data_IF_517003677057
#
_entry.id   IF_517003677057
#
_cell.length_a   1.000
_cell.length_b   1.000
_cell.length_c   1.000
_cell.angle_alpha   90.00
_cell.angle_beta   90.00
_cell.angle_gamma   90.00
#
_symmetry.space_group_name_H-M   'P 1'
#
loop_
_entity.id
_entity.type
_entity.pdbx_description
1 polymer ?
#
# COMPACT_ATOMS: atom_id res chain seq x y z
N UNK A 1 22.54 44.72 18.90
CA UNK A 1 21.85 44.30 17.69
C UNK A 1 22.82 43.21 17.08
N UNK A 2 22.54 42.06 17.03
CA UNK A 2 22.91 40.78 16.38
C UNK A 2 23.31 41.86 14.92
N UNK A 3 24.88 41.84 14.79
CA UNK A 3 25.50 42.36 13.16
C UNK A 3 25.56 41.37 12.26
N UNK A 4 24.26 41.45 11.16
CA UNK A 4 24.12 41.34 10.22
C UNK A 4 25.19 40.24 9.45
N UNK A 5 26.25 41.29 9.35
CA UNK A 5 27.71 41.39 8.14
C UNK A 5 28.30 39.85 8.72
N UNK A 6 28.04 39.92 10.29
CA UNK A 6 29.17 38.73 11.32
C UNK A 6 28.29 37.55 10.96
N UNK A 7 26.67 37.32 10.74
CA UNK A 7 25.88 36.42 10.36
C UNK A 7 26.00 35.58 8.85
N UNK A 8 26.31 37.05 8.54
CA UNK A 8 26.20 36.18 6.51
C UNK A 8 28.21 35.85 6.47
N UNK A 9 29.11 35.93 7.16
CA UNK A 9 30.45 35.91 7.35
C UNK A 9 30.56 34.39 7.99
N UNK A 10 29.74 34.22 9.24
CA UNK A 10 29.68 33.20 9.75
C UNK A 10 29.12 31.86 8.53
N UNK A 11 27.91 32.45 8.09
CA UNK A 11 27.37 31.18 7.04
C UNK A 11 28.07 31.40 5.85
N UNK A 12 28.76 32.17 5.35
CA UNK A 12 29.97 31.93 4.34
C UNK A 12 31.30 31.13 4.63
N UNK A 13 31.56 31.05 5.97
CA UNK A 13 32.54 30.00 6.22
C UNK A 13 32.31 28.13 6.60
N UNK A 14 30.92 28.48 7.07
CA UNK A 14 30.28 27.30 7.14
C UNK A 14 30.08 26.32 6.01
N UNK A 15 29.81 27.34 4.95
CA UNK A 15 29.12 26.96 3.42
C UNK A 15 30.77 26.48 2.91
N UNK A 16 32.00 27.24 3.33
CA UNK A 16 32.98 26.73 2.73
C UNK A 16 33.89 25.51 2.68
N UNK A 17 33.70 25.65 4.87
CA UNK A 17 34.21 24.12 5.18
C UNK A 17 33.05 22.69 4.81
N UNK A 18 31.80 23.25 4.13
CA UNK A 18 30.62 21.85 3.88
C UNK A 18 31.54 21.49 2.61
N UNK A 19 31.71 21.82 1.56
CA UNK A 19 32.52 21.05 0.76
C UNK A 19 33.54 20.33 1.05
N UNK A 20 34.23 20.14 2.79
CA UNK A 20 35.54 19.36 2.96
C UNK A 20 34.69 18.63 4.36
N UNK A 21 33.54 18.40 4.13
CA UNK A 21 33.12 17.78 5.49
C UNK A 21 32.09 16.43 4.77
N UNK A 22 32.39 15.02 5.30
CA UNK A 22 31.83 14.27 4.73
C UNK A 22 30.30 13.85 5.78
N UNK A 23 29.46 13.29 4.52
CA UNK A 23 28.05 13.41 5.94
C UNK A 23 27.75 12.02 5.59
N UNK A 24 26.59 11.19 5.97
CA UNK A 24 25.90 10.21 6.10
C UNK A 24 24.30 10.22 6.19
N UNK A 25 23.55 9.81 4.89
CA UNK A 25 22.24 10.04 4.53
C UNK A 25 22.34 8.78 3.99
N UNK A 26 20.73 8.59 4.17
CA UNK A 26 19.67 7.93 3.32
C UNK A 26 19.65 7.92 1.61
N UNK A 27 19.92 7.33 0.96
CA UNK A 27 19.26 7.82 -0.66
C UNK A 27 18.33 6.41 -0.89
N UNK A 28 17.48 7.18 -1.54
CA UNK A 28 16.44 6.19 -2.55
C UNK A 28 16.72 6.38 -3.83
N UNK A 29 16.16 5.45 -4.79
CA UNK A 29 16.64 5.62 -6.31
C UNK A 29 16.13 6.56 -6.74
N UNK A 30 16.66 8.01 -7.22
CA UNK A 30 16.61 8.96 -7.64
C UNK A 30 16.12 10.25 -6.99
N UNK A 31 16.88 9.55 -5.69
CA UNK A 31 16.34 10.46 -4.75
C UNK A 31 17.15 11.50 -4.67
N UNK A 32 17.40 12.48 -3.68
CA UNK A 32 18.33 13.82 -3.17
C UNK A 32 18.62 13.46 -1.80
N UNK A 33 19.76 13.34 -1.62
CA UNK A 33 20.72 13.29 0.06
C UNK A 33 20.84 14.89 0.62
N UNK A 34 20.51 15.09 1.82
CA UNK A 34 20.28 15.94 2.49
C UNK A 34 21.41 16.06 4.20
N UNK A 35 21.88 17.24 4.28
CA UNK A 35 22.17 17.44 5.51
C UNK A 35 22.37 18.97 6.37
N UNK A 36 22.47 18.87 7.54
CA UNK A 36 21.95 20.34 8.30
C UNK A 36 23.18 20.42 8.37
N UNK A 37 23.35 21.97 8.39
CA UNK A 37 25.09 22.17 9.33
C UNK A 37 24.44 23.76 9.27
N UNK A 38 24.80 24.27 10.80
CA UNK A 38 24.83 25.70 11.63
C UNK A 38 22.82 25.68 11.11
N UNK A 39 22.13 24.86 11.37
CA UNK A 39 20.37 25.24 10.90
C UNK A 39 19.98 24.84 9.50
N UNK A 40 21.19 25.31 8.79
CA UNK A 40 20.61 25.18 7.30
C UNK A 40 20.41 23.70 6.50
N UNK A 41 19.50 23.30 5.61
CA UNK A 41 19.65 22.30 4.74
C UNK A 41 20.03 22.21 3.45
N UNK A 42 20.86 21.58 3.26
CA UNK A 42 21.28 21.57 2.09
C UNK A 42 21.01 20.27 1.60
N UNK A 43 20.80 20.54 0.14
CA UNK A 43 20.06 19.30 -0.35
C UNK A 43 20.99 18.98 -2.22
N UNK A 44 21.59 17.96 -1.99
CA UNK A 44 22.62 17.44 -3.08
C UNK A 44 21.91 16.78 -4.13
N UNK A 45 21.98 16.47 -5.08
CA UNK A 45 22.05 15.32 -5.88
C UNK A 45 23.41 14.48 -6.22
N UNK A 46 23.11 12.75 -5.85
CA UNK A 46 23.65 12.02 -5.41
C UNK A 46 24.87 11.89 -7.06
N UNK A 47 25.83 11.72 -7.06
CA UNK A 47 26.56 10.70 -7.77
C UNK A 47 27.66 9.84 -7.43
N UNK A 48 27.26 8.38 -7.94
CA UNK A 48 26.37 8.58 -9.28
C UNK A 48 24.85 8.44 -9.10
N UNK A 49 23.85 8.98 -10.21
CA UNK A 49 22.49 9.13 -9.85
C UNK A 49 21.61 8.21 -9.76
N UNK A 50 22.33 6.85 -10.09
CA UNK A 50 21.82 5.43 -9.59
C UNK A 50 21.90 5.02 -7.98
N UNK A 51 22.91 5.74 -7.48
CA UNK A 51 22.93 5.37 -6.02
C UNK A 51 21.65 4.94 -5.33
N UNK A 52 21.58 4.00 -4.68
CA UNK A 52 20.27 3.22 -3.63
C UNK A 52 21.14 2.43 -2.16
N UNK A 53 20.68 3.08 -1.68
CA UNK A 53 20.95 3.15 -0.12
C UNK A 53 21.53 3.98 1.11
N UNK A 54 22.48 3.49 2.14
CA UNK A 54 23.25 4.30 2.96
C UNK A 54 24.55 4.68 2.38
N UNK A 55 24.84 6.01 2.14
CA UNK A 55 26.27 6.69 1.71
C UNK A 55 26.71 7.51 2.87
N UNK A 56 28.09 7.44 2.61
CA UNK A 56 28.47 9.01 3.31
C UNK A 56 29.32 9.68 2.01
N UNK A 57 28.60 10.36 2.27
CA UNK A 57 28.56 11.28 0.81
C UNK A 57 29.50 12.99 1.29
N UNK A 58 30.20 13.47 -0.11
CA UNK A 58 31.17 14.78 -0.22
C UNK A 58 30.59 15.46 -0.79
N UNK A 59 29.66 17.15 -1.43
CA UNK A 59 30.01 17.71 -1.44
C UNK A 59 30.65 18.10 -2.50
N UNK A 60 30.45 18.15 -3.51
CA UNK A 60 31.81 18.47 -4.55
C UNK A 60 31.35 20.01 -5.01
N UNK A 61 29.80 20.30 -5.31
CA UNK A 61 29.40 21.91 -5.37
C UNK A 61 28.67 22.50 -5.02
N UNK A 62 27.54 23.12 -5.14
CA UNK A 62 26.67 23.21 -4.55
C UNK A 62 25.22 22.54 -4.47
N UNK A 63 24.94 21.92 -5.37
CA UNK A 63 24.10 20.81 -6.07
C UNK A 63 24.14 19.58 -5.92
N UNK A 64 25.41 18.86 -5.76
CA UNK A 64 25.73 17.65 -6.11
C UNK A 64 26.96 17.35 -5.01
N UNK A 65 26.78 15.74 -4.46
CA UNK A 65 27.63 15.19 -3.89
C UNK A 65 28.18 14.08 -4.19
N UNK A 66 29.02 13.22 -4.05
CA UNK A 66 29.97 12.33 -4.73
C UNK A 66 29.68 11.82 -3.57
N UNK A 67 29.42 10.34 -4.04
CA UNK A 67 29.24 8.94 -2.94
C UNK A 67 31.11 8.79 -2.26
N UNK A 68 31.30 8.95 -1.12
CA UNK A 68 32.79 8.05 -0.77
C UNK A 68 32.65 6.83 -0.93
N UNK A 69 31.89 6.60 0.22
CA UNK A 69 31.87 4.91 0.54
C UNK A 69 30.19 4.42 1.12
N UNK A 70 30.14 3.25 1.27
CA UNK A 70 28.56 2.91 1.77
C UNK A 70 28.86 2.84 2.98
N UNK A 71 27.97 3.41 3.96
CA UNK A 71 28.07 3.19 5.24
C UNK A 71 28.13 1.71 5.52
N UNK A 72 28.60 1.64 6.96
CA UNK A 72 28.69 0.03 7.13
C UNK A 72 27.39 0.45 8.04
N UNK A 73 26.86 -0.91 8.92
CA UNK A 73 25.69 -1.27 9.64
C UNK A 73 25.78 -0.45 10.86
N UNK A 74 27.38 -0.27 11.91
CA UNK A 74 27.20 0.22 13.01
C UNK A 74 27.15 1.77 12.92
N UNK A 75 27.13 2.62 11.93
CA UNK A 75 27.56 3.62 10.94
C UNK A 75 25.65 3.87 11.36
N UNK A 76 25.02 3.13 10.71
CA UNK A 76 23.61 3.08 10.14
C UNK A 76 22.82 2.91 11.30
N UNK A 77 23.36 2.28 12.11
CA UNK A 77 22.22 2.13 13.41
C UNK A 77 22.40 3.43 14.36
N UNK A 78 23.72 4.05 14.42
CA UNK A 78 24.14 5.06 15.07
C UNK A 78 23.03 6.39 14.60
N UNK A 79 23.05 6.62 13.35
CA UNK A 79 22.23 7.54 12.71
C UNK A 79 20.60 7.19 12.86
N UNK A 80 20.29 6.02 12.89
CA UNK A 80 18.97 5.41 12.99
C UNK A 80 18.51 5.78 14.66
N UNK A 81 19.48 6.04 15.19
CA UNK A 81 18.63 5.63 16.84
C UNK A 81 18.28 7.30 17.48
N UNK A 82 18.20 8.65 16.42
CA UNK A 82 18.22 9.55 16.58
C UNK A 82 16.64 9.48 15.99
N UNK A 83 15.89 8.78 15.48
CA UNK A 83 14.35 8.85 15.17
C UNK A 83 13.67 7.62 15.86
N UNK A 84 12.34 8.03 16.30
CA UNK A 84 11.36 7.26 16.77
C UNK A 84 11.67 5.52 16.09
N UNK A 85 11.19 4.83 17.25
CA UNK A 85 11.22 3.33 16.30
C UNK A 85 9.71 3.35 16.22
N UNK A 86 9.48 2.20 15.08
CA UNK A 86 8.17 2.02 15.27
C UNK A 86 8.27 0.86 14.57
N UNK A 87 6.90 -0.34 15.11
CA UNK A 87 6.77 -1.84 14.25
C UNK A 87 5.81 -1.73 13.08
N UNK A 88 6.17 -2.43 11.83
CA UNK A 88 5.48 -2.90 10.89
C UNK A 88 5.72 -3.93 10.14
N UNK A 89 4.44 -4.52 9.72
CA UNK A 89 4.05 -5.67 8.92
C UNK A 89 4.58 -5.19 7.22
N UNK A 90 5.11 -5.88 6.62
CA UNK A 90 5.42 -5.60 5.13
C UNK A 90 4.20 -6.39 4.61
N UNK A 91 3.39 -5.71 3.84
CA UNK A 91 2.80 -6.04 2.95
C UNK A 91 2.81 -6.26 1.61
N UNK A 92 3.57 -5.95 0.76
CA UNK A 92 4.59 -5.73 -0.51
C UNK A 92 5.57 -4.52 -1.01
N UNK A 93 6.28 -5.33 -1.97
CA UNK A 93 7.40 -4.59 -2.61
C UNK A 93 6.53 -3.46 -3.57
N UNK A 94 7.34 -2.48 -3.62
CA UNK A 94 6.55 -1.26 -4.34
C UNK A 94 7.35 -0.31 -5.85
N UNK A 95 8.62 -1.43 -5.46
CA UNK A 95 10.12 -1.54 -6.12
C UNK A 95 11.02 -0.70 -5.67
N UNK A 96 12.36 -1.38 -6.01
CA UNK A 96 13.70 -1.35 -5.19
C UNK A 96 13.94 -1.79 -4.16
N UNK A 97 14.49 -1.33 -2.96
CA UNK A 97 14.25 -1.29 -1.76
C UNK A 97 12.94 -1.00 -1.61
N UNK A 98 12.53 -0.27 -1.92
CA UNK A 98 10.81 0.23 -1.39
C UNK A 98 9.83 -0.34 -1.11
N UNK A 99 9.47 -0.36 -0.05
CA UNK A 99 7.79 -1.77 0.56
C UNK A 99 6.89 -0.55 0.87
N UNK A 100 5.72 -1.13 1.20
CA UNK A 100 4.50 -1.23 1.57
C UNK A 100 4.75 -2.06 2.75
N UNK A 101 4.41 -1.63 3.65
CA UNK A 101 4.09 -1.63 5.20
C UNK A 101 2.86 -0.98 5.81
N UNK A 102 2.67 -1.75 7.12
CA UNK A 102 1.16 -1.41 7.78
C UNK A 102 1.45 -1.76 9.37
N UNK A 103 0.98 -0.79 10.33
CA UNK A 103 1.37 -0.35 11.78
C UNK A 103 0.85 -2.14 12.24
N UNK A 104 1.65 -2.53 13.30
CA UNK A 104 1.53 -4.16 13.91
C UNK A 104 0.28 -3.71 15.20
N UNK A 105 0.58 -2.38 15.48
CA UNK A 105 -0.12 -1.49 16.22
C UNK A 105 -0.83 -0.44 15.96
N UNK A 106 -1.77 -0.01 15.78
CA UNK A 106 -2.46 0.78 15.46
C UNK A 106 -2.61 2.40 17.07
N UNK A 107 -2.69 1.43 17.49
CA UNK A 107 -2.97 2.03 19.16
C UNK A 107 -1.88 3.15 18.92
N UNK A 108 -0.63 2.46 18.89
CA UNK A 108 0.66 2.90 19.06
C UNK A 108 1.31 4.16 18.22
N UNK A 109 0.84 3.82 16.70
CA UNK A 109 1.08 4.65 15.90
C UNK A 109 -0.16 6.02 15.72
N UNK A 110 -1.19 5.89 16.49
CA UNK A 110 -1.91 6.69 16.37
C UNK A 110 -1.61 8.13 17.72
N UNK A 111 -1.11 7.23 18.71
CA UNK A 111 -0.44 8.39 19.81
C UNK A 111 0.97 8.89 18.94
N UNK A 112 1.32 8.43 18.29
CA UNK A 112 2.77 9.18 17.98
C UNK A 112 2.65 9.96 16.38
N UNK A 113 1.59 9.47 15.54
CA UNK A 113 1.69 10.23 14.42
C UNK A 113 0.27 10.62 13.87
N UNK A 114 -0.40 10.24 15.44
CA UNK A 114 -1.84 10.92 14.81
C UNK A 114 -2.85 10.08 13.65
N UNK A 115 -1.82 9.68 13.09
CA UNK A 115 -2.68 9.06 11.70
C UNK A 115 -2.43 7.98 11.45
N UNK A 116 -3.32 6.62 11.46
CA UNK A 116 -3.00 5.54 11.27
C UNK A 116 -3.11 4.95 9.23
N UNK A 117 -2.35 4.26 8.93
CA UNK A 117 -2.34 4.29 7.50
C UNK A 117 -0.84 3.44 6.79
N UNK A 118 -0.93 2.95 5.57
CA UNK A 118 -0.27 2.18 5.09
C UNK A 118 1.21 3.24 4.91
N UNK A 119 2.33 2.67 5.12
CA UNK A 119 3.55 3.48 5.08
C UNK A 119 4.55 2.81 4.02
N UNK A 120 5.04 4.01 3.56
CA UNK A 120 6.17 3.68 2.32
C UNK A 120 7.14 3.25 3.27
N UNK A 121 8.54 2.09 3.50
CA UNK A 121 9.61 1.89 3.90
C UNK A 121 10.67 1.57 3.01
N UNK A 122 11.99 2.02 3.18
CA UNK A 122 12.49 2.24 2.53
C UNK A 122 13.98 1.85 2.95
N UNK A 123 14.59 1.53 2.01
CA UNK A 123 16.09 0.56 2.29
C UNK A 123 16.09 -0.49 2.87
N UNK A 124 14.51 -1.52 2.33
CA UNK A 124 14.81 -2.49 3.15
C UNK A 124 15.55 -3.40 2.51
N UNK A 125 16.59 -3.73 3.02
CA UNK A 125 17.75 -5.26 2.17
C UNK A 125 17.17 -6.12 2.58
N UNK A 126 16.42 -7.19 3.96
CA UNK A 126 15.93 -8.20 4.09
C UNK A 126 14.95 -8.01 4.64
N UNK A 127 13.73 -8.83 4.13
CA UNK A 127 12.18 -9.04 4.40
C UNK A 127 11.57 -9.55 2.89
N UNK A 128 10.88 -10.15 3.53
CA UNK A 128 9.55 -11.06 2.78
C UNK A 128 8.01 -10.19 3.38
N UNK A 129 6.74 -10.73 2.16
CA UNK A 129 5.62 -10.24 2.80
C UNK A 129 5.18 -11.05 4.08
N UNK A 130 4.81 -10.33 4.60
CA UNK A 130 4.66 -10.57 6.23
C UNK A 130 5.32 -10.60 7.14
N UNK A 131 6.20 -10.32 7.27
CA UNK A 131 7.64 -9.96 8.06
C UNK A 131 7.66 -8.80 8.83
N UNK A 132 7.36 -9.03 9.96
CA UNK A 132 7.49 -7.81 10.77
C UNK A 132 9.16 -7.30 11.18
N UNK A 133 8.47 -5.99 10.85
CA UNK A 133 10.38 -5.18 10.86
C UNK A 133 10.34 -3.85 11.84
N UNK A 134 11.74 -3.93 12.05
CA UNK A 134 11.13 -2.23 13.09
C UNK A 134 11.63 -1.08 11.85
N UNK A 135 10.78 0.34 11.99
CA UNK A 135 11.38 0.81 11.48
C UNK A 135 11.76 2.10 12.08
N UNK A 136 12.23 3.04 11.92
CA UNK A 136 12.08 4.36 12.08
C UNK A 136 12.09 5.64 11.96
N UNK A 137 11.26 6.36 11.87
CA UNK A 137 10.18 7.55 11.86
C UNK A 137 10.94 8.71 11.81
N UNK A 138 11.04 9.73 10.60
CA UNK A 138 12.19 10.79 10.83
C UNK A 138 11.15 12.30 10.66
N UNK A 139 9.94 11.41 10.43
CA UNK A 139 8.88 12.82 10.49
C UNK A 139 8.24 12.82 8.84
N UNK A 140 8.70 12.34 8.12
CA UNK A 140 8.53 12.88 6.42
C UNK A 140 8.53 10.72 6.38
N UNK A 141 9.72 10.25 6.54
CA UNK A 141 9.91 8.74 5.85
C UNK A 141 10.45 7.70 6.69
N UNK A 142 10.32 6.70 6.19
CA UNK A 142 10.38 5.16 6.85
C UNK A 142 11.51 4.91 6.68
N UNK A 143 12.44 4.65 7.60
CA UNK A 143 13.66 4.01 7.10
C UNK A 143 13.56 2.34 7.87
N UNK A 144 13.88 1.80 7.07
CA UNK A 144 14.57 0.12 7.54
C UNK A 144 15.74 0.10 8.95
N UNK A 145 15.34 -0.92 9.73
CA UNK A 145 15.89 -1.01 10.68
C UNK A 145 16.72 -2.48 11.02
N UNK A 146 16.19 -2.96 10.93
CA UNK A 146 15.96 -4.67 11.00
C UNK A 146 14.49 -5.24 11.19
N UNK A 147 14.49 -7.08 10.64
CA UNK A 147 13.47 -7.51 10.91
C UNK A 147 13.50 -7.58 12.55
N UNK A 148 12.16 -7.86 12.88
CA UNK A 148 11.78 -8.04 14.35
C UNK A 148 11.42 -9.32 14.85
N UNK A 149 13.02 -10.34 15.22
CA UNK A 149 13.35 -11.86 15.27
C UNK A 149 12.46 -12.36 17.15
N UNK A 150 11.70 -11.09 17.59
CA UNK A 150 10.42 -11.32 18.63
C UNK A 150 9.36 -11.87 18.11
N UNK A 151 9.08 -11.68 16.83
CA UNK A 151 7.93 -11.63 16.64
C UNK A 151 7.88 -14.12 16.28
N UNK A 152 6.37 -13.89 16.30
CA UNK A 152 5.88 -15.18 16.31
C UNK A 152 6.31 -15.99 14.45
N UNK A 153 7.35 -16.63 13.97
CA UNK A 153 7.61 -17.25 12.69
C UNK A 153 6.44 -17.96 12.09
N UNK A 154 5.77 -18.09 12.43
CA UNK A 154 4.05 -19.36 12.46
C UNK A 154 2.80 -18.39 11.96
N UNK A 155 3.43 -17.13 12.28
CA UNK A 155 2.58 -16.09 11.80
C UNK A 155 2.70 -15.66 10.01
N UNK A 156 3.57 -15.48 9.85
CA UNK A 156 4.17 -15.54 9.04
C UNK A 156 4.06 -16.72 7.96
N UNK A 157 4.60 -17.58 7.98
CA UNK A 157 4.47 -18.81 7.54
C UNK A 157 2.53 -19.02 7.02
N UNK A 158 1.93 -19.12 8.21
CA UNK A 158 0.05 -19.14 7.91
C UNK A 158 -0.07 -18.31 7.02
N UNK A 159 0.24 -17.06 7.16
CA UNK A 159 -0.09 -16.05 6.23
C UNK A 159 0.30 -16.49 4.68
N UNK A 160 1.34 -16.47 4.64
CA UNK A 160 2.02 -16.70 3.27
C UNK A 160 1.43 -18.35 3.02
N UNK A 161 0.94 -19.20 3.75
CA UNK A 161 -0.03 -20.57 2.93
C UNK A 161 -1.41 -20.36 2.86
N UNK A 162 -1.67 -19.23 3.78
CA UNK A 162 -3.03 -19.03 3.24
C UNK A 162 -3.12 -18.03 1.67
N UNK A 163 -2.24 -17.18 1.33
CA UNK A 163 -2.40 -16.53 0.28
C UNK A 163 -2.12 -17.46 -0.57
N UNK A 164 -1.10 -18.78 -0.70
CA UNK A 164 -1.20 -20.03 -1.27
C UNK A 164 -2.32 -20.37 -1.79
N UNK A 165 -3.66 -20.60 -0.83
CA UNK A 165 -4.64 -21.46 -0.84
C UNK A 165 -5.57 -20.33 -1.07
N UNK A 166 -5.54 -19.29 -1.41
CA UNK A 166 -6.26 -18.28 -2.00
C UNK A 166 -7.65 -18.15 -0.80
N UNK A 167 -7.16 -18.08 0.42
CA UNK A 167 -8.36 -18.17 1.57
C UNK A 167 -8.74 -16.21 2.04
N UNK A 168 -9.70 -16.95 1.71
CA UNK A 168 -10.59 -14.90 1.45
C UNK A 168 -10.39 -14.63 2.80
N UNK A 169 -10.16 -13.20 3.26
CA UNK A 169 -9.66 -12.24 4.61
C UNK A 169 -10.94 -12.94 5.51
N UNK A 170 -12.44 -13.07 5.53
CA UNK A 170 -13.06 -13.52 6.04
C UNK A 170 -13.17 -14.74 6.70
N UNK A 171 -12.10 -15.63 6.09
CA UNK A 171 -12.21 -16.93 6.24
C UNK A 171 -10.99 -17.14 6.78
N UNK A 172 -9.88 -16.27 7.03
CA UNK A 172 -8.77 -16.17 7.90
C UNK A 172 -8.83 -16.30 8.99
N UNK A 173 -8.08 -17.34 9.93
CA UNK A 173 -8.82 -17.66 11.48
C UNK A 173 -7.10 -18.83 11.53
N UNK A 174 -6.72 -17.81 12.74
CA UNK A 174 -5.61 -18.85 13.16
C UNK A 174 -5.67 -18.33 14.46
N UNK A 175 -4.46 -19.21 15.44
CA UNK A 175 -3.96 -18.25 16.92
C UNK A 175 -3.31 -17.16 16.71
N UNK A 176 -4.04 -16.04 17.02
CA UNK A 176 -3.15 -14.37 16.95
C UNK A 176 -3.59 -13.74 15.72
N UNK A 177 -4.77 -14.02 15.25
CA UNK A 177 -4.74 -13.24 14.34
C UNK A 177 -5.76 -12.07 14.57
N UNK A 178 -5.09 -11.00 14.86
CA UNK A 178 -5.64 -8.97 15.16
C UNK A 178 -6.02 -8.62 13.76
N UNK A 179 -7.05 -7.50 14.27
CA UNK A 179 -6.84 -7.26 12.90
C UNK A 179 -6.41 -6.25 11.87
N UNK A 180 -5.31 -6.08 12.52
CA UNK A 180 -4.35 -5.20 11.45
C UNK A 180 -3.78 -6.27 11.21
N UNK A 181 -3.57 -7.84 11.40
CA UNK A 181 -3.25 -8.08 10.32
C UNK A 181 -3.81 -8.72 9.50
N UNK A 182 -5.32 -8.90 9.57
CA UNK A 182 -6.11 -8.98 8.71
C UNK A 182 -6.00 -7.84 7.19
N UNK A 183 -6.51 -6.92 7.89
CA UNK A 183 -5.87 -5.62 7.12
C UNK A 183 -3.97 -5.81 6.24
N UNK A 184 -3.60 -6.22 6.85
CA UNK A 184 -2.46 -6.61 6.06
C UNK A 184 -2.64 -7.54 5.17
N UNK A 185 -3.17 -8.36 5.16
CA UNK A 185 -3.48 -9.68 4.27
C UNK A 185 -4.73 -9.29 3.42
N UNK A 186 -5.14 -8.19 3.65
CA UNK A 186 -6.17 -8.13 2.63
C UNK A 186 -5.54 -7.05 1.56
N UNK A 187 -4.44 -6.03 2.73
CA UNK A 187 -3.94 -4.87 1.56
C UNK A 187 -2.61 -6.06 0.72
N UNK A 188 -2.28 -6.98 1.04
CA UNK A 188 -1.11 -7.67 0.15
C UNK A 188 -2.18 -8.70 -0.98
N UNK A 189 -3.17 -9.09 -0.48
CA UNK A 189 -3.93 -9.66 -1.35
C UNK A 189 -5.00 -8.95 -2.56
N UNK A 190 -4.92 -8.13 -2.55
CA UNK A 190 -5.69 -6.76 -3.05
C UNK A 190 -5.53 -6.69 -4.42
N UNK A 191 -4.06 -7.39 -5.14
CA UNK A 191 -3.44 -7.51 -6.69
C UNK A 191 -3.55 -8.56 -6.69
N UNK A 192 -4.15 -9.64 -6.22
CA UNK A 192 -3.91 -10.89 -6.28
C UNK A 192 -4.84 -11.41 -7.72
N UNK A 193 -4.77 -11.96 -8.74
CA UNK A 193 -6.17 -12.63 -9.32
C UNK A 193 -6.45 -13.94 -8.43
N UNK A 194 -7.87 -13.96 -8.48
CA UNK A 194 -8.16 -15.58 -7.41
C UNK A 194 -9.01 -14.89 -6.37
N UNK A 195 -8.54 -13.19 -5.80
CA UNK A 195 -8.96 -12.88 -4.42
C UNK A 195 -10.28 -11.31 -4.54
N UNK A 196 -10.23 -11.24 -6.07
CA UNK A 196 -11.01 -10.02 -6.55
C UNK A 196 -12.21 -10.39 -6.79
N UNK A 197 -12.53 -11.72 -6.80
CA UNK A 197 -13.89 -11.78 -7.37
C UNK A 197 -15.07 -11.48 -6.74
N UNK A 198 -15.43 -11.60 -5.33
CA UNK A 198 -16.83 -11.19 -5.37
C UNK A 198 -17.36 -9.64 -4.77
N UNK A 199 -16.32 -8.94 -4.59
CA UNK A 199 -16.24 -7.29 -5.05
C UNK A 199 -16.41 -6.84 -6.79
N UNK A 200 -15.95 -7.08 -6.94
CA UNK A 200 -15.66 -6.40 -8.34
C UNK A 200 -16.54 -6.92 -9.16
N UNK A 201 -16.86 -8.14 -8.94
CA UNK A 201 -18.48 -8.69 -9.26
C UNK A 201 -19.42 -8.19 -9.12
N UNK A 202 -19.92 -8.25 -7.22
CA UNK A 202 -21.00 -7.11 -7.08
C UNK A 202 -21.13 -5.60 -7.31
N UNK A 203 -19.59 -5.10 -7.76
CA UNK A 203 -19.83 -3.67 -7.87
C UNK A 203 -20.11 -3.43 -9.89
N UNK A 204 -19.77 -4.80 -10.55
CA UNK A 204 -20.45 -4.63 -12.14
C UNK A 204 -21.87 -5.42 -11.95
N UNK A 205 -22.27 -6.27 -11.21
CA UNK A 205 -23.93 -6.90 -11.19
C UNK A 205 -24.49 -5.13 -10.53
N UNK A 206 -24.33 -4.26 -9.63
CA UNK A 206 -25.17 -3.41 -8.93
C UNK A 206 -25.31 -2.14 -10.62
N UNK A 207 -24.01 -1.92 -10.84
CA UNK A 207 -23.95 -0.95 -11.69
C UNK A 207 -24.74 -1.32 -13.17
N UNK A 208 -24.64 -2.11 -13.32
CA UNK A 208 -25.61 -2.83 -14.67
C UNK A 208 -27.36 -2.69 -14.14
N UNK A 209 -27.36 -3.16 -12.98
CA UNK A 209 -28.65 -2.96 -12.18
C UNK A 209 -29.36 -1.37 -12.18
N UNK A 210 -28.41 -0.62 -11.63
CA UNK A 210 -29.02 0.68 -11.50
C UNK A 210 -28.72 1.68 -12.92
N UNK A 211 -28.03 0.96 -14.11
CA UNK A 211 -28.17 1.44 -15.11
C UNK A 211 -29.92 1.68 -15.67
N UNK A 212 -30.39 0.29 -15.39
CA UNK A 212 -31.58 -0.48 -15.79
C UNK A 212 -32.94 0.19 -15.27
N UNK A 213 -32.63 0.87 -13.89
CA UNK A 213 -33.68 1.31 -13.09
C UNK A 213 -33.75 0.35 -11.44
N UNK A 214 -32.77 -0.69 -11.96
CA UNK A 214 -32.95 -1.46 -10.72
C UNK A 214 -31.90 -1.38 -9.45
N UNK A 215 -32.46 -2.46 -8.28
CA UNK A 215 -31.28 -2.45 -7.29
C UNK A 215 -31.22 -3.98 -6.86
N UNK A 216 -29.81 -4.41 -6.99
CA UNK A 216 -28.84 -5.46 -6.52
C UNK A 216 -29.70 -5.53 -5.02
N UNK A 217 -30.21 -6.95 -4.63
CA UNK A 217 -30.18 -7.13 -3.28
C UNK A 217 -28.75 -8.37 -2.80
N UNK A 218 -29.17 -9.18 -3.48
CA UNK A 218 -27.66 -10.39 -3.61
C UNK A 218 -27.56 -10.85 -4.53
N UNK A 219 -26.24 -11.58 -4.88
CA UNK A 219 -25.83 -12.46 -5.85
C UNK A 219 -25.31 -13.82 -5.22
N UNK A 220 -25.30 -14.60 -5.94
CA UNK A 220 -25.05 -16.25 -5.73
C UNK A 220 -23.76 -16.50 -7.05
N UNK A 221 -22.46 -17.03 -6.50
CA UNK A 221 -22.03 -17.38 -7.66
C UNK A 221 -22.49 -19.27 -7.85
N UNK A 222 -22.50 -19.17 -8.96
CA UNK A 222 -22.79 -20.89 -9.38
C UNK A 222 -21.37 -20.84 -10.11
N UNK A 223 -20.52 -20.66 -10.48
CA UNK A 223 -19.21 -21.35 -11.63
C UNK A 223 -19.38 -20.49 -12.82
N UNK A 224 -20.12 -20.59 -13.75
CA UNK A 224 -20.14 -20.05 -14.88
C UNK A 224 -21.57 -18.85 -15.20
N UNK A 225 -22.44 -19.09 -13.81
CA UNK A 225 -23.12 -17.91 -14.24
C UNK A 225 -23.12 -17.15 -12.49
N UNK A 226 -24.18 -16.11 -12.25
CA UNK A 226 -24.29 -15.49 -11.37
C UNK A 226 -26.02 -15.62 -11.23
N UNK A 227 -26.37 -16.38 -9.71
CA UNK A 227 -27.93 -15.60 -9.36
C UNK A 227 -28.01 -14.30 -8.98
N UNK A 228 -28.87 -13.49 -9.14
CA UNK A 228 -28.73 -12.35 -9.12
C UNK A 228 -29.96 -12.10 -8.80
N UNK A 229 -30.50 -11.89 -7.24
CA UNK A 229 -32.00 -11.25 -6.73
C UNK A 229 -31.72 -9.42 -6.86
N UNK A 230 -32.62 -8.68 -7.41
CA UNK A 230 -32.93 -7.68 -7.50
C UNK A 230 -34.77 -7.17 -7.59
N UNK A 231 -34.50 -5.17 -7.14
CA UNK A 231 -35.89 -4.85 -7.35
C UNK A 231 -35.70 -3.93 -8.27
N UNK A 232 -37.15 -3.92 -9.10
CA UNK A 232 -37.53 -3.04 -9.43
C UNK A 232 -37.40 -1.66 -9.40
N UNK A 233 -37.32 -0.04 -9.50
CA UNK A 233 -38.21 0.97 -8.84
C UNK A 233 -39.31 0.74 -8.11
N UNK A 234 -40.27 0.44 -8.79
CA UNK A 234 -41.52 0.00 -8.16
C UNK A 234 -41.49 -1.36 -7.04
N UNK A 235 -40.02 -1.54 -6.26
CA UNK A 235 -39.97 -2.81 -5.25
C UNK A 235 -39.64 -4.17 -5.33
N UNK A 236 -41.16 -4.48 -6.78
CA UNK A 236 -40.59 -5.99 -7.30
C UNK A 236 -39.73 -6.28 -7.01
N UNK A 237 -39.65 -7.57 -6.53
CA UNK A 237 -38.37 -8.67 -6.76
C UNK A 237 -38.11 -9.80 -7.60
N UNK A 238 -37.34 -9.95 -8.38
CA UNK A 238 -36.69 -10.79 -9.15
C UNK A 238 -35.25 -11.46 -9.12
N UNK A 239 -35.07 -12.70 -9.55
CA UNK A 239 -34.29 -13.65 -9.70
C UNK A 239 -33.67 -13.97 -11.17
N UNK A 240 -32.23 -13.87 -11.42
CA UNK A 240 -31.91 -14.15 -12.43
C UNK A 240 -30.70 -14.84 -12.49
N UNK A 241 -30.68 -15.58 -13.62
CA UNK A 241 -29.28 -16.33 -14.30
C UNK A 241 -28.62 -15.03 -15.15
N UNK A 242 -27.47 -14.71 -14.36
CA UNK A 242 -26.56 -13.72 -15.55
C UNK A 242 -25.23 -14.29 -15.57
N UNK A 243 -24.77 -14.56 -17.07
CA UNK A 243 -23.77 -15.07 -17.52
C UNK A 243 -22.30 -14.24 -17.07
N UNK A 244 -21.14 -14.68 -16.95
CA UNK A 244 -20.18 -13.91 -15.89
C UNK A 244 -19.23 -12.93 -17.31
N UNK A 245 -19.47 -13.68 -18.17
CA UNK A 245 -18.30 -12.61 -19.33
C UNK A 245 -18.65 -11.44 -19.94
N UNK A 246 -20.02 -11.32 -20.08
CA UNK A 246 -20.95 -10.08 -20.69
C UNK A 246 -22.54 -9.59 -20.39
N UNK A 247 -23.07 -10.40 -19.46
CA UNK A 247 -23.83 -9.93 -17.85
C UNK A 247 -25.31 -10.40 -19.24
N UNK A 248 -25.10 -10.99 -19.97
CA UNK A 248 -25.98 -11.25 -20.64
C UNK A 248 -27.01 -12.52 -20.23
N UNK A 249 -28.60 -12.78 -19.85
CA UNK A 249 -29.29 -13.13 -19.27
C UNK A 249 -29.61 -14.52 -19.59
N UNK A 250 -29.22 -15.65 -18.82
CA UNK A 250 -29.66 -16.94 -19.28
C UNK A 250 -30.93 -17.41 -18.86
N UNK A 251 -31.41 -16.94 -17.64
CA UNK A 251 -32.38 -16.90 -17.63
C UNK A 251 -33.64 -15.77 -16.99
N UNK A 252 -34.38 -15.09 -16.86
CA UNK A 252 -34.84 -13.75 -16.73
C UNK A 252 -35.83 -14.33 -15.20
N UNK A 253 -36.19 -15.59 -15.35
CA UNK A 253 -36.95 -16.24 -13.63
C UNK A 253 -38.54 -15.71 -14.18
N UNK A 254 -38.78 -15.23 -15.15
CA UNK A 254 -40.73 -15.13 -16.04
C UNK A 254 -40.49 -15.40 -17.45
N UNK A 255 -41.77 -16.25 -17.91
CA UNK A 255 -41.57 -16.24 -18.93
C UNK A 255 -41.36 -15.14 -20.48
N UNK A 256 -40.04 -15.21 -20.92
CA UNK A 256 -40.05 -13.92 -22.11
C UNK A 256 -40.31 -14.90 -23.39
N UNK A 257 -41.17 -15.97 -23.35
CA UNK A 257 -41.59 -16.53 -24.90
C UNK A 257 -39.82 -16.85 -24.96
N UNK A 258 -38.81 -17.70 -24.63
CA UNK A 258 -38.05 -18.25 -25.21
C UNK A 258 -37.02 -17.28 -25.50
N UNK A 259 -36.56 -15.74 -25.53
CA UNK A 259 -35.46 -14.59 -25.86
C UNK A 259 -34.44 -14.07 -25.00
N UNK A 260 -34.70 -15.13 -23.87
CA UNK A 260 -33.93 -14.49 -22.76
C UNK A 260 -32.81 -14.61 -23.13
N UNK A 261 -31.97 -15.10 -23.88
CA UNK A 261 -30.67 -14.69 -24.35
C UNK A 261 -30.37 -13.83 -25.31
N UNK A 262 -31.52 -12.83 -25.61
CA UNK A 262 -31.32 -11.67 -26.38
C UNK A 262 -31.24 -9.85 -25.16
N UNK A 263 -31.15 -10.66 -24.20
CA UNK A 263 -31.01 -9.67 -23.21
C UNK A 263 -29.76 -9.38 -22.16
N UNK A 264 -29.12 -8.20 -22.34
CA UNK A 264 -28.17 -8.02 -20.87
C UNK A 264 -29.47 -7.77 -19.56
N UNK A 265 -28.37 -7.57 -18.73
CA UNK A 265 -28.81 -7.37 -17.42
C UNK A 265 -29.47 -5.94 -17.31
N UNK A 266 -29.18 -5.35 -17.84
CA UNK A 266 -29.34 -3.48 -17.79
C UNK A 266 -30.45 -3.78 -18.87
N UNK A 267 -30.89 -4.32 -20.11
CA UNK A 267 -31.96 -4.15 -21.11
C UNK A 267 -33.13 -4.64 -20.08
N UNK A 268 -33.15 -6.03 -19.14
CA UNK A 268 -33.60 -6.95 -18.82
C UNK A 268 -34.83 -5.97 -18.04
N UNK A 269 -34.08 -5.19 -17.24
CA UNK A 269 -35.16 -3.80 -15.56
C UNK A 269 -35.75 -3.27 -16.98
N UNK A 270 -35.40 -2.50 -18.19
CA UNK A 270 -36.58 -1.89 -18.56
C UNK A 270 -37.48 -2.65 -19.56
N UNK A 271 -37.22 -4.11 -19.50
CA UNK A 271 -38.49 -4.93 -20.48
C UNK A 271 -39.24 -5.28 -19.72
N UNK A 272 -38.69 -5.96 -18.11
CA UNK A 272 -39.55 -5.77 -17.18
C UNK A 272 -40.38 -4.45 -16.64
N UNK A 273 -39.92 -3.49 -16.57
CA UNK A 273 -41.20 -2.12 -16.39
C UNK A 273 -41.73 -1.42 -17.36
N UNK A 274 -41.72 -2.35 -18.63
CA UNK A 274 -42.67 -2.10 -19.49
C UNK A 274 -43.93 -2.96 -19.70
N UNK A 275 -43.83 -3.70 -19.01
CA UNK A 275 -44.44 -4.96 -19.11
C UNK A 275 -45.92 -5.31 -18.38
N UNK A 276 -45.79 -4.35 -17.29
CA UNK A 276 -46.65 -3.80 -16.23
C UNK A 276 -47.67 -2.20 -16.62
#
# INVERSE_FOLDING_TARGET
MTNIFKLINEIANVEAQLCNTQFLAPCVKGGRVRTRVAGMVYTFRPKPSKFEGWGIFQPVDEKTATVVEEADLPQIAEYLQHFPQIRLRLVRQLGGQTWLAYPVNEADVRQRLQVVKPMAIHLVTEGTTFDQIIARWNGHSCWFEEIDRRTDPIIVETLQSAVKQLVQVGELHFKGVTPEIRTVYELATAQIDGFHQPQQDEKRLRKALHMGGGELKQFQDRGDYWTVDWTTADGVRHSSAIAKTDLTVISSGICLSGYDGDFDLQSLVGVIEQQE
#
